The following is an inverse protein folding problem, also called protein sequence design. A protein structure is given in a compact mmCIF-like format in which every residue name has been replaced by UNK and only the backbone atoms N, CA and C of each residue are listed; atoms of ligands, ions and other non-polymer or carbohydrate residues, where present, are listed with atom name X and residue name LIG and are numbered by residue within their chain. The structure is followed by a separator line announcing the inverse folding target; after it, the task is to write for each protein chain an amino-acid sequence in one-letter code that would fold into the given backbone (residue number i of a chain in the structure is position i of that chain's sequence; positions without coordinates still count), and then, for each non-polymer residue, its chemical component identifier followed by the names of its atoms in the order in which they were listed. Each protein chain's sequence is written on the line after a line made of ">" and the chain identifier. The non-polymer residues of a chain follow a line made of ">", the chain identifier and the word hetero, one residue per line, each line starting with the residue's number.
data_IF_386815058368
#
_entry.id   IF_386815058368
#
_cell.length_a   1.000
_cell.length_b   1.000
_cell.length_c   1.000
_cell.angle_alpha   90.00
_cell.angle_beta   90.00
_cell.angle_gamma   90.00
#
_symmetry.space_group_name_H-M   'P 1'
#
loop_
_entity.id
_entity.type
_entity.pdbx_description
1 polymer ?
#
# COMPACT_ATOMS: atom_id res chain seq x y z
N UNK A 1 -4.08 -4.47 18.05
CA UNK A 1 -5.21 -4.65 17.18
C UNK A 1 -5.19 -3.03 16.66
N UNK A 2 -5.01 -1.99 17.00
CA UNK A 2 -4.78 -0.58 16.75
C UNK A 2 -3.68 -0.59 15.47
N UNK A 3 -2.74 -1.04 15.65
CA UNK A 3 -2.14 -1.05 13.92
C UNK A 3 -3.16 -1.65 13.09
N UNK A 4 -3.60 -2.69 13.23
CA UNK A 4 -3.94 -3.22 11.81
C UNK A 4 -5.38 -2.89 11.25
N UNK A 5 -5.92 -1.88 12.54
CA UNK A 5 -6.95 -1.28 11.81
C UNK A 5 -6.49 0.25 11.43
N UNK A 6 -5.12 0.42 11.93
CA UNK A 6 -4.81 1.61 10.96
C UNK A 6 -4.53 1.49 9.60
N UNK A 7 -3.59 0.26 9.32
CA UNK A 7 -3.48 -0.31 7.78
C UNK A 7 -4.45 -1.04 7.49
N UNK A 8 -6.22 -0.57 7.99
CA UNK A 8 -7.36 -1.36 7.11
C UNK A 8 -7.31 -3.01 7.10
N UNK A 9 -6.80 -3.91 8.34
CA UNK A 9 -7.00 -4.75 7.84
C UNK A 9 -7.83 -5.57 8.96
N UNK A 10 -8.21 -5.19 9.74
CA UNK A 10 -9.56 -5.19 10.58
C UNK A 10 -10.64 -4.09 11.15
N UNK A 11 -11.80 -4.74 10.69
CA UNK A 11 -12.64 -3.30 11.41
C UNK A 11 -13.05 -4.22 12.77
N UNK A 12 -12.98 -2.90 13.55
CA UNK A 12 -13.78 -2.44 14.98
C UNK A 12 -15.38 -2.69 14.86
N UNK A 13 -15.58 -3.22 15.60
CA UNK A 13 -17.25 -3.06 16.25
C UNK A 13 -17.50 -3.18 17.50
N UNK A 14 -18.31 -2.57 18.04
CA UNK A 14 -18.61 -2.56 19.47
C UNK A 14 -19.71 -2.82 19.76
N UNK A 15 -19.86 -4.29 20.49
CA UNK A 15 -20.80 -5.16 21.36
C UNK A 15 -21.13 -4.85 22.93
N UNK A 16 -21.71 -4.31 23.22
CA UNK A 16 -21.96 -3.49 24.84
C UNK A 16 -20.28 -3.17 24.98
N UNK A 17 -19.81 -3.75 26.17
CA UNK A 17 -18.59 -2.93 27.04
C UNK A 17 -17.43 -3.60 26.19
N UNK A 18 -17.66 -4.59 25.27
CA UNK A 18 -16.53 -5.20 24.29
C UNK A 18 -16.21 -5.19 22.97
N UNK A 19 -14.75 -4.65 22.58
CA UNK A 19 -14.27 -4.08 21.84
C UNK A 19 -13.92 -5.74 20.74
N UNK A 20 -14.54 -5.72 19.24
CA UNK A 20 -14.57 -7.21 18.61
C UNK A 20 -14.00 -6.05 17.59
N UNK A 21 -13.53 -7.55 16.85
CA UNK A 21 -12.14 -7.21 15.81
C UNK A 21 -12.74 -8.20 14.55
N UNK A 22 -13.25 -7.60 13.30
CA UNK A 22 -13.37 -8.85 12.28
C UNK A 22 -12.50 -8.22 11.46
N UNK A 23 -12.18 -9.68 10.63
CA UNK A 23 -11.21 -9.28 9.07
C UNK A 23 -11.84 -8.22 8.15
N UNK A 24 -11.33 -6.94 7.40
CA UNK A 24 -12.57 -6.25 6.92
C UNK A 24 -12.38 -7.06 5.59
N UNK A 25 -12.47 -8.17 4.98
CA UNK A 25 -12.91 -8.74 3.60
C UNK A 25 -12.28 -10.53 3.90
N UNK A 26 -11.97 -10.65 2.51
CA UNK A 26 -11.52 -11.99 1.98
C UNK A 26 -9.31 -11.47 2.21
N UNK A 27 -8.40 -12.47 2.34
CA UNK A 27 -7.41 -11.93 2.23
C UNK A 27 -6.82 -10.88 1.35
N UNK A 28 -7.48 -11.15 0.28
CA UNK A 28 -7.46 -9.80 -0.57
C UNK A 28 -7.77 -8.52 -0.93
N UNK A 29 -8.57 -8.59 -0.33
CA UNK A 29 -9.21 -7.37 -0.10
C UNK A 29 -8.62 -6.73 1.08
N UNK A 30 -7.81 -7.39 1.94
CA UNK A 30 -7.52 -7.10 3.23
C UNK A 30 -5.99 -6.75 2.50
N UNK A 31 -5.31 -7.40 1.41
CA UNK A 31 -3.95 -7.13 1.09
C UNK A 31 -4.22 -5.87 -0.24
N UNK A 32 -5.76 -5.71 -0.66
CA UNK A 32 -5.52 -4.37 -1.36
C UNK A 32 -5.98 -3.32 -0.68
N UNK A 33 -6.68 -3.29 0.32
CA UNK A 33 -6.92 -2.08 1.54
C UNK A 33 -5.46 -1.74 2.30
N UNK A 34 -4.53 -2.39 2.36
CA UNK A 34 -2.78 -2.03 3.00
C UNK A 34 -2.60 -1.49 1.81
N UNK A 35 -2.28 -2.18 1.05
CA UNK A 35 -1.46 -1.06 -0.59
C UNK A 35 -1.99 0.11 -0.56
N UNK A 36 -3.55 0.11 -1.12
CA UNK A 36 -4.18 1.22 -1.30
C UNK A 36 -3.51 2.67 -0.05
N UNK A 37 -3.93 1.87 1.15
CA UNK A 37 -3.36 2.78 2.27
C UNK A 37 -1.97 3.19 2.53
N UNK A 38 -0.97 2.76 2.24
CA UNK A 38 0.27 2.70 2.15
C UNK A 38 0.96 3.84 0.96
N UNK A 39 0.10 3.33 -0.26
CA UNK A 39 0.28 4.46 -1.80
C UNK A 39 -0.32 5.75 -1.09
N UNK A 40 -1.60 5.90 -0.67
CA UNK A 40 -2.49 7.03 -0.18
C UNK A 40 -1.68 8.01 0.78
N UNK A 41 -1.14 6.92 1.82
CA UNK A 41 -1.13 7.83 3.51
C UNK A 41 0.29 7.48 3.84
N UNK A 42 1.26 6.95 2.64
CA UNK A 42 2.69 6.79 3.21
C UNK A 42 3.64 7.50 2.46
N UNK A 43 3.46 6.85 0.94
CA UNK A 43 4.04 6.96 0.14
C UNK A 43 3.79 8.32 -0.53
N UNK A 44 2.88 8.66 -1.06
CA UNK A 44 2.63 9.61 -1.39
C UNK A 44 3.04 11.12 -0.90
N UNK A 45 2.36 10.96 0.14
CA UNK A 45 2.71 12.33 1.11
C UNK A 45 4.01 12.40 1.42
N UNK A 46 4.89 11.69 1.67
CA UNK A 46 6.69 11.39 1.64
C UNK A 46 6.54 11.96 0.63
N UNK A 47 6.49 11.33 -0.63
CA UNK A 47 7.14 12.05 -1.47
C UNK A 47 6.99 13.23 -2.27
N UNK A 48 6.00 13.83 -1.80
CA UNK A 48 5.24 15.49 -1.47
C UNK A 48 6.29 16.31 -0.97
N UNK A 49 6.14 16.13 0.44
CA UNK A 49 7.18 16.28 1.35
C UNK A 49 8.41 17.15 1.12
N UNK A 50 9.30 15.30 0.80
CA UNK A 50 10.77 15.69 0.35
C UNK A 50 10.39 16.53 -0.94
N UNK A 51 10.08 16.05 -2.09
CA UNK A 51 9.92 17.41 -3.26
C UNK A 51 9.87 18.98 -2.49
N UNK A 52 8.41 18.96 -1.97
CA UNK A 52 8.77 20.58 -1.78
C UNK A 52 9.61 21.05 -0.72
N UNK A 53 10.34 20.54 0.15
CA UNK A 53 11.43 20.58 0.95
C UNK A 53 12.99 20.90 0.44
N UNK A 54 13.12 19.97 -0.87
CA UNK A 54 14.23 19.48 -1.81
C UNK A 54 15.32 21.05 -1.73
N UNK A 55 14.09 22.20 -1.88
CA UNK A 55 15.12 23.43 -2.70
C UNK A 55 16.04 24.15 -1.03
N UNK A 56 15.11 23.90 0.12
CA UNK A 56 15.62 23.79 1.65
C UNK A 56 16.41 23.72 2.18
N UNK A 57 16.83 22.18 1.45
CA UNK A 57 18.38 21.42 2.57
C UNK A 57 19.86 22.39 1.59
N UNK A 58 20.67 21.66 2.24
CA UNK A 58 21.69 22.40 2.00
C UNK A 58 22.43 20.76 0.71
N UNK A 59 23.46 21.44 -0.03
CA UNK A 59 23.86 20.58 -1.09
C UNK A 59 24.07 19.62 -0.74
N UNK A 60 25.05 19.02 0.47
CA UNK A 60 25.05 17.85 1.32
C UNK A 60 23.69 16.57 1.01
N UNK A 61 22.75 17.42 1.76
CA UNK A 61 21.59 16.86 2.52
C UNK A 61 20.39 16.86 1.11
N UNK A 62 20.74 17.54 0.25
CA UNK A 62 19.81 18.24 -0.76
C UNK A 62 19.90 16.65 -2.19
N UNK A 63 21.25 15.89 -2.66
CA UNK A 63 21.36 14.92 -3.25
C UNK A 63 21.37 13.83 -2.08
N UNK A 64 21.39 13.15 -1.21
CA UNK A 64 20.93 12.03 -0.30
C UNK A 64 19.38 12.43 -0.89
N UNK A 65 18.71 13.73 0.04
CA UNK A 65 17.39 13.44 -0.68
C UNK A 65 16.86 13.41 -2.02
N UNK A 66 17.30 13.81 -2.94
CA UNK A 66 17.08 13.51 -4.49
C UNK A 66 17.07 11.87 -4.51
N UNK A 67 18.24 11.41 -4.32
CA UNK A 67 17.97 9.55 -4.65
C UNK A 67 16.98 9.21 -3.74
N UNK A 68 16.87 9.63 -2.95
CA UNK A 68 15.48 8.75 -1.48
C UNK A 68 14.52 9.26 -1.99
N UNK A 69 14.21 10.40 -3.05
CA UNK A 69 12.47 11.22 -3.54
C UNK A 69 12.72 10.15 -4.48
N UNK A 70 13.80 9.55 -5.56
CA UNK A 70 13.75 9.04 -6.67
C UNK A 70 13.53 7.39 -6.28
N UNK A 71 14.23 7.04 -5.51
CA UNK A 71 13.26 5.25 -4.85
C UNK A 71 12.32 5.82 -4.22
N UNK A 72 11.61 6.46 -3.48
CA UNK A 72 10.16 6.65 -3.10
C UNK A 72 9.40 6.42 -4.43
N UNK A 73 9.92 7.18 -5.53
CA UNK A 73 8.63 7.77 -6.44
C UNK A 73 8.73 6.47 -7.41
N UNK A 74 9.83 5.56 -7.63
CA UNK A 74 10.13 4.40 -8.07
C UNK A 74 8.81 3.06 -7.27
N UNK A 75 9.06 3.16 -5.93
CA UNK A 75 8.01 2.65 -5.22
C UNK A 75 6.60 2.90 -4.85
N UNK A 76 6.42 4.10 -5.40
CA UNK A 76 5.36 4.64 -5.60
C UNK A 76 4.33 3.90 -7.15
N UNK A 77 5.31 4.33 -7.86
CA UNK A 77 4.82 3.46 -9.32
C UNK A 77 4.68 2.45 -9.65
N UNK A 78 5.50 1.44 -8.88
CA UNK A 78 5.20 -0.25 -8.60
C UNK A 78 4.33 -0.46 -7.92
N UNK A 79 4.19 0.12 -6.58
CA UNK A 79 3.38 -0.49 -5.80
C UNK A 79 1.64 -0.29 -6.30
N UNK A 80 1.59 1.32 -7.10
CA UNK A 80 0.65 1.64 -8.23
C UNK A 80 -0.18 1.10 -9.03
N UNK A 81 1.12 0.30 -9.89
CA UNK A 81 0.82 -0.57 -10.92
C UNK A 81 0.46 -2.26 -10.47
N UNK A 82 1.30 -2.41 -8.87
CA UNK A 82 0.74 -3.61 -8.19
C UNK A 82 -0.58 -4.20 -7.81
N UNK A 83 -1.48 -3.05 -7.39
CA UNK A 83 -2.94 -2.55 -6.75
C UNK A 83 -3.21 -2.48 -7.91
N UNK A 84 -3.10 -2.15 -9.27
CA UNK A 84 -4.08 -2.03 -10.41
C UNK A 84 -4.30 -3.49 -10.93
N UNK A 85 -3.08 -4.28 -10.71
CA UNK A 85 -2.37 -5.98 -11.13
C UNK A 85 -4.11 -6.81 -10.21
N UNK A 86 -3.56 -6.37 -8.67
CA UNK A 86 -4.38 -7.11 -8.25
C UNK A 86 -5.65 -7.17 -7.96
N UNK A 87 -6.08 -5.76 -8.36
CA UNK A 87 -7.78 -5.07 -8.65
C UNK A 87 -8.17 -6.92 -9.89
N UNK A 88 -7.62 -6.28 -11.18
CA UNK A 88 -8.21 -7.05 -12.20
C UNK A 88 -7.82 -8.59 -11.94
N UNK A 89 -7.02 -9.29 -10.68
CA UNK A 89 -6.99 -10.81 -10.92
C UNK A 89 -8.00 -11.08 -9.90
N UNK A 90 -8.61 -10.10 -8.75
CA UNK A 90 -9.65 -10.15 -7.59
C UNK A 90 -10.77 -10.58 -8.46
N UNK A 91 -11.16 -9.99 -9.79
CA UNK A 91 -12.12 -10.52 -10.46
C UNK A 91 -11.87 -11.79 -10.94
N UNK A 92 -11.10 -12.52 -11.24
CA UNK A 92 -11.05 -13.17 -12.48
C UNK A 92 -11.62 -14.75 -11.14
N UNK A 93 -12.22 -15.64 -12.28
CA UNK A 93 -12.60 -16.83 -11.92
C UNK A 93 -11.55 -17.77 -11.29
N UNK A 94 -11.21 -18.68 -10.22
CA UNK A 94 -10.43 -19.53 -9.64
C UNK A 94 -9.50 -20.23 -10.72
N UNK A 95 -10.37 -20.56 -11.80
CA UNK A 95 -9.19 -21.53 -13.10
C UNK A 95 -8.56 -20.65 -13.45
N UNK A 96 -8.66 -19.07 -13.83
CA UNK A 96 -8.40 -18.11 -14.33
C UNK A 96 -7.15 -17.72 -13.59
N UNK A 97 -7.39 -17.11 -12.50
CA UNK A 97 -6.59 -16.89 -11.16
C UNK A 97 -5.18 -17.62 -10.96
N UNK A 98 -5.45 -19.07 -10.57
CA UNK A 98 -4.20 -20.45 -10.96
C UNK A 98 -3.91 -20.30 -12.21
N UNK A 99 -4.12 -20.12 -13.28
CA UNK A 99 -3.49 -20.11 -14.70
C UNK A 99 -2.29 -18.98 -14.74
N UNK A 100 -2.88 -17.83 -14.38
CA UNK A 100 -1.84 -16.64 -14.73
C UNK A 100 -0.56 -16.59 -13.12
N UNK A 101 -1.29 -16.96 -11.92
CA UNK A 101 -0.20 -17.35 -10.83
C UNK A 101 0.75 -18.46 -11.13
N UNK A 102 0.31 -19.26 -12.23
CA UNK A 102 1.59 -20.41 -12.46
C UNK A 102 3.02 -19.58 -13.86
N UNK A 103 1.96 -18.56 -14.46
CA UNK A 103 3.04 -17.83 -15.38
C UNK A 103 4.34 -16.74 -14.75
N UNK A 104 3.64 -16.01 -13.37
CA UNK A 104 3.91 -15.43 -12.40
C UNK A 104 5.10 -15.86 -12.01
N UNK A 105 4.99 -17.58 -11.54
CA UNK A 105 6.36 -18.58 -10.66
C UNK A 105 7.13 -19.21 -11.65
N UNK A 106 7.14 -18.75 -12.60
CA UNK A 106 8.19 -19.21 -13.49
C UNK A 106 9.36 -18.38 -13.92
#
# INVERSE_FOLDING_TARGET
>A
LSLLESLGLVIYSKEGRRKLYKAAGSLLDVLENFLERTLKHQLSPTVKFIKENLPRFNERTRKNAETLLQEYEKARILLKINVEYLKKWKDLSPENFAKKMRIVMQ
#
